data_IF_328019828258
#
_entry.id   IF_328019828258
#
_cell.length_a   1.000
_cell.length_b   1.000
_cell.length_c   1.000
_cell.angle_alpha   90.00
_cell.angle_beta   90.00
_cell.angle_gamma   90.00
#
_symmetry.space_group_name_H-M   'P 1'
#
loop_
_entity.id
_entity.type
_entity.pdbx_description
1 polymer ?
#
# COMPACT_ATOMS: atom_id res chain seq x y z
N UNK A 1 6.64 12.96 0.75
CA UNK A 1 7.59 11.65 0.71
C UNK A 1 7.55 11.04 1.75
N UNK A 2 7.84 9.72 1.91
CA UNK A 2 8.13 9.38 3.40
C UNK A 2 9.52 9.00 3.48
N UNK A 3 10.10 8.31 2.66
CA UNK A 3 11.32 7.74 2.66
C UNK A 3 12.44 8.30 2.06
N UNK A 4 13.16 9.17 2.00
CA UNK A 4 14.81 9.72 1.67
C UNK A 4 15.33 8.07 1.10
N UNK A 5 16.42 8.15 0.05
CA UNK A 5 17.70 7.65 0.41
C UNK A 5 19.08 8.55 1.41
N UNK A 6 19.50 7.29 1.92
CA UNK A 6 20.86 8.73 2.67
C UNK A 6 21.65 7.95 1.59
N UNK A 7 22.82 8.60 2.20
CA UNK A 7 24.47 8.32 1.50
C UNK A 7 24.51 6.74 1.55
N UNK A 8 24.34 6.07 1.80
CA UNK A 8 24.64 4.52 1.54
C UNK A 8 23.71 4.48 1.41
N UNK A 9 22.64 4.83 0.39
CA UNK A 9 21.78 4.30 -0.25
C UNK A 9 20.52 3.68 0.24
N UNK A 10 20.38 3.56 1.71
CA UNK A 10 19.22 2.99 2.48
C UNK A 10 18.44 3.91 2.24
N UNK A 11 16.76 3.50 2.54
CA UNK A 11 15.47 4.24 3.08
C UNK A 11 15.50 4.51 4.30
N UNK A 12 15.58 6.09 4.41
CA UNK A 12 15.53 6.33 5.97
C UNK A 12 14.09 7.68 6.11
N UNK A 13 13.62 7.41 7.03
CA UNK A 13 12.33 8.17 7.46
C UNK A 13 13.06 9.80 7.00
N UNK A 14 12.04 10.75 7.65
CA UNK A 14 12.35 12.18 8.04
C UNK A 14 12.47 12.16 9.18
N UNK A 15 13.60 12.82 9.97
CA UNK A 15 13.96 13.60 11.45
C UNK A 15 14.60 15.09 11.45
N UNK A 16 14.72 15.34 12.50
CA UNK A 16 15.05 16.90 12.44
C UNK A 16 16.50 17.08 11.71
N UNK A 17 17.43 16.60 11.93
CA UNK A 17 18.64 16.49 12.01
C UNK A 17 19.16 15.35 10.88
N UNK A 18 18.65 15.00 10.07
CA UNK A 18 18.82 14.38 8.91
C UNK A 18 18.75 14.76 7.45
N UNK A 19 19.87 13.98 6.59
CA UNK A 19 20.25 14.43 5.35
C UNK A 19 19.96 13.47 4.73
N UNK A 20 18.94 13.68 3.53
CA UNK A 20 18.23 12.59 2.69
C UNK A 20 18.51 13.19 1.17
N UNK A 21 18.32 12.55 0.04
CA UNK A 21 17.96 12.43 -1.31
C UNK A 21 17.10 12.07 -2.09
N UNK A 22 16.41 12.82 -2.41
CA UNK A 22 14.90 11.96 -4.02
C UNK A 22 15.49 10.76 -4.45
N UNK A 23 14.65 9.85 -4.17
CA UNK A 23 15.00 8.50 -5.15
C UNK A 23 14.55 8.52 -6.95
N UNK A 24 13.75 9.35 -6.84
CA UNK A 24 13.50 10.22 -8.02
C UNK A 24 14.88 10.67 -9.37
N UNK A 25 14.96 11.91 -8.04
CA UNK A 25 15.46 12.67 -8.77
C UNK A 25 17.46 12.92 -8.28
N UNK A 26 17.71 12.20 -7.21
CA UNK A 26 18.57 12.00 -6.62
C UNK A 26 19.58 13.49 -5.83
N UNK A 27 18.31 14.64 -5.69
CA UNK A 27 17.91 15.86 -5.05
C UNK A 27 18.10 15.85 -3.62
N UNK A 28 18.90 16.74 -3.06
CA UNK A 28 18.76 16.84 -1.48
C UNK A 28 17.28 17.33 -1.38
N UNK A 29 16.69 16.92 -0.01
CA UNK A 29 15.65 16.87 0.30
C UNK A 29 16.07 17.59 1.76
N UNK A 30 14.63 18.45 2.12
CA UNK A 30 14.65 18.55 3.23
C UNK A 30 13.68 17.98 4.25
N UNK A 31 13.97 17.76 5.64
CA UNK A 31 13.52 17.39 6.53
C UNK A 31 12.22 18.38 7.43
N UNK A 32 10.98 18.62 7.18
CA UNK A 32 10.20 19.18 6.90
C UNK A 32 8.82 18.53 8.52
N UNK A 33 8.33 18.85 9.30
CA UNK A 33 7.42 19.26 10.26
C UNK A 33 6.17 20.17 9.76
N UNK A 34 5.31 19.56 9.07
CA UNK A 34 4.54 20.34 8.40
C UNK A 34 3.26 20.39 9.71
N UNK A 35 1.95 20.38 9.02
CA UNK A 35 0.56 21.06 9.52
C UNK A 35 0.36 19.02 10.55
N UNK A 36 0.72 18.14 9.61
CA UNK A 36 0.57 17.18 10.01
C UNK A 36 1.77 16.23 11.17
N UNK A 37 1.71 16.67 12.06
CA UNK A 37 2.95 16.78 13.38
C UNK A 37 3.56 15.26 12.86
N UNK A 38 4.15 15.25 11.59
CA UNK A 38 5.02 14.31 11.19
C UNK A 38 6.18 14.58 10.69
N UNK A 39 7.65 14.25 10.42
CA UNK A 39 8.46 14.45 9.57
C UNK A 39 8.70 13.70 8.78
N UNK A 40 8.75 14.57 7.66
CA UNK A 40 8.24 14.35 6.42
C UNK A 40 9.26 14.57 4.92
N UNK A 41 9.96 13.97 4.19
CA UNK A 41 11.12 14.90 3.48
C UNK A 41 10.10 15.35 2.14
N UNK A 42 10.66 16.94 2.01
CA UNK A 42 10.18 17.69 0.84
C UNK A 42 11.16 18.33 0.38
N UNK A 43 11.09 18.67 -1.21
CA UNK A 43 11.72 19.00 -1.99
C UNK A 43 12.28 20.65 -2.10
N UNK A 44 13.77 21.13 -2.00
CA UNK A 44 13.22 22.83 -1.85
C UNK A 44 11.96 23.33 -2.65
N UNK A 45 11.88 24.58 -2.40
CA UNK A 45 10.31 25.13 -3.58
C UNK A 45 11.26 25.66 -4.78
N UNK A 46 10.64 25.66 -5.91
CA UNK A 46 11.15 25.73 -7.46
C UNK A 46 11.66 24.22 -8.19
N UNK A 47 12.12 23.68 -7.03
CA UNK A 47 12.34 22.13 -7.59
C UNK A 47 10.98 21.12 -7.90
N UNK A 48 10.93 21.33 -9.05
CA UNK A 48 9.80 20.03 -9.69
C UNK A 48 10.61 18.78 -9.83
N UNK A 49 9.88 18.03 -9.06
CA UNK A 49 9.93 16.63 -8.80
C UNK A 49 8.81 15.58 -9.30
N UNK A 50 9.36 14.31 -10.01
CA UNK A 50 8.27 13.58 -10.64
C UNK A 50 7.87 12.70 -9.96
N UNK A 51 8.44 12.86 -8.58
CA UNK A 51 8.40 11.64 -7.44
C UNK A 51 6.63 11.67 -7.22
N UNK A 52 6.22 10.64 -7.14
CA UNK A 52 4.93 10.54 -6.98
C UNK A 52 4.13 11.47 -6.33
N UNK A 53 3.05 12.43 -7.26
CA UNK A 53 2.88 13.40 -6.88
C UNK A 53 1.80 14.11 -5.29
N UNK A 54 1.05 12.61 -4.83
CA UNK A 54 0.49 12.53 -4.12
C UNK A 54 0.50 11.21 -3.19
N UNK A 55 1.05 10.67 -2.50
CA UNK A 55 0.87 10.00 -1.42
C UNK A 55 -0.56 10.33 -0.09
N UNK A 56 -1.17 9.87 0.39
CA UNK A 56 -2.26 10.02 0.93
C UNK A 56 -1.49 9.74 2.19
N UNK A 57 -2.34 10.24 3.39
CA UNK A 57 -1.84 9.70 5.00
C UNK A 57 -1.94 8.00 5.23
N UNK A 58 -3.36 7.57 4.46
CA UNK A 58 -3.26 6.48 4.19
C UNK A 58 -2.10 5.44 3.80
N UNK A 59 -1.75 5.74 2.66
CA UNK A 59 -0.69 5.39 2.29
C UNK A 59 0.48 4.83 2.71
N UNK A 60 1.22 6.29 3.25
CA UNK A 60 2.11 6.59 4.47
C UNK A 60 1.76 6.10 6.00
N UNK A 61 0.80 5.90 6.30
CA UNK A 61 0.29 4.78 7.73
C UNK A 61 0.58 3.10 7.51
N UNK A 62 0.80 3.08 5.56
CA UNK A 62 0.74 1.51 5.59
C UNK A 62 2.78 1.20 5.23
N UNK A 63 2.67 2.47 4.82
CA UNK A 63 4.81 2.53 3.76
C UNK A 63 5.36 2.29 5.38
N UNK A 64 5.25 3.16 6.09
CA UNK A 64 5.85 3.27 7.70
C UNK A 64 5.66 1.73 8.50
N UNK A 65 4.39 1.14 8.83
CA UNK A 65 3.65 0.17 8.84
C UNK A 65 4.93 -1.28 8.58
N UNK A 66 4.84 -1.01 7.27
CA UNK A 66 5.73 -2.03 6.71
C UNK A 66 7.15 -1.81 6.72
N UNK A 67 7.73 -0.72 6.41
CA UNK A 67 8.97 0.03 6.69
C UNK A 67 9.71 -0.35 7.71
N UNK A 68 8.69 -0.35 8.70
CA UNK A 68 8.85 -0.36 10.91
C UNK A 68 9.13 -1.75 10.86
N UNK A 69 8.22 -2.79 10.09
CA UNK A 69 8.60 -4.66 9.91
C UNK A 69 10.12 -5.26 9.41
N UNK A 70 11.04 -4.29 9.27
CA UNK A 70 12.02 -4.36 8.63
C UNK A 70 12.19 -5.72 7.64
N UNK A 71 10.89 -6.23 6.68
CA UNK A 71 10.94 -7.00 6.07
C UNK A 71 10.87 -6.91 4.60
N UNK A 72 10.44 -5.53 4.36
CA UNK A 72 9.90 -5.01 3.31
C UNK A 72 10.88 -3.69 2.94
N UNK A 73 11.29 -3.82 1.29
CA UNK A 73 11.71 -2.78 0.56
C UNK A 73 11.01 -1.95 0.33
N UNK A 74 10.59 -0.76 0.86
CA UNK A 74 9.27 0.44 0.62
C UNK A 74 9.92 1.35 -0.22
N UNK A 75 8.88 1.76 -1.03
CA UNK A 75 9.26 3.30 -2.08
C UNK A 75 10.50 2.52 -2.62
N UNK A 76 10.00 1.36 -3.43
CA UNK A 76 11.38 1.02 -4.37
C UNK A 76 11.31 0.57 -5.84
N UNK A 77 12.01 0.35 -6.51
CA UNK A 77 12.15 0.60 -8.10
C UNK A 77 12.80 -0.58 -8.75
N UNK A 78 12.25 -1.66 -9.05
CA UNK A 78 12.93 -2.61 -9.77
C UNK A 78 12.83 -2.62 -11.29
N UNK A 79 14.08 -2.83 -11.96
CA UNK A 79 14.36 -3.14 -13.61
C UNK A 79 12.80 -1.56 -14.03
N UNK A 80 13.46 -0.53 -13.49
CA UNK A 80 12.83 0.45 -14.08
C UNK A 80 11.36 0.78 -13.71
N UNK A 81 10.79 -0.10 -12.82
CA UNK A 81 9.24 -0.42 -12.75
C UNK A 81 8.95 -0.02 -11.08
N UNK A 82 8.36 1.15 -10.36
CA UNK A 82 8.31 1.53 -9.01
C UNK A 82 7.45 0.61 -8.96
N UNK A 83 7.08 0.42 -6.98
CA UNK A 83 6.59 -0.59 -6.24
C UNK A 83 6.14 0.33 -4.92
N UNK A 84 5.31 -0.03 -4.25
CA UNK A 84 4.66 0.59 -3.13
C UNK A 84 5.58 -0.16 -2.32
N UNK A 85 6.09 -1.43 -2.08
CA UNK A 85 6.79 -2.04 -2.01
C UNK A 85 7.07 -3.57 -2.13
N UNK A 86 8.37 -4.29 -1.68
CA UNK A 86 8.96 -5.86 -2.01
C UNK A 86 9.41 -6.06 -0.68
N UNK A 87 8.71 -7.56 -0.47
CA UNK A 87 9.48 -8.01 0.14
C UNK A 87 10.29 -9.54 -0.20
N UNK A 88 11.97 -9.37 0.02
CA UNK A 88 12.48 -9.93 -1.08
C UNK A 88 12.38 -11.72 -0.95
N UNK A 89 12.07 -11.44 0.32
CA UNK A 89 12.45 -13.74 1.16
C UNK A 89 11.14 -14.10 0.33
N UNK A 90 9.71 -13.06 0.56
CA UNK A 90 8.33 -14.19 0.51
C UNK A 90 7.97 -13.67 -0.69
N UNK A 91 9.29 -13.03 -1.84
CA UNK A 91 8.90 -12.96 -3.48
C UNK A 91 7.42 -12.04 -3.59
N UNK A 92 7.00 -10.82 -2.78
CA UNK A 92 6.11 -10.18 -3.02
C UNK A 92 6.45 -8.40 -3.26
N UNK A 93 5.11 -8.31 -4.06
CA UNK A 93 5.35 -7.07 -4.42
C UNK A 93 3.72 -6.27 -3.96
N UNK A 94 3.91 -4.82 -3.56
CA UNK A 94 2.94 -3.86 -2.73
C UNK A 94 2.42 -3.21 -3.57
N UNK A 95 1.49 -3.04 -3.77
CA UNK A 95 0.83 -2.02 -4.23
C UNK A 95 -0.58 -1.20 -3.28
N UNK A 96 -0.55 -0.17 -3.46
CA UNK A 96 -1.58 0.83 -2.22
C UNK A 96 -2.47 1.38 -2.77
N UNK A 97 -3.47 0.59 -3.46
CA UNK A 97 -4.20 1.69 -4.22
C UNK A 97 -5.45 2.35 -3.64
N UNK A 98 -5.49 3.53 -3.64
CA UNK A 98 -6.47 4.93 -2.76
C UNK A 98 -7.43 4.51 -3.84
N UNK A 99 -7.67 4.30 -5.25
CA UNK A 99 -8.81 4.11 -6.50
C UNK A 99 -8.61 2.68 -6.93
N UNK A 100 -9.68 2.21 -7.81
CA UNK A 100 -10.11 1.26 -8.66
C UNK A 100 -9.68 1.44 -9.77
N UNK A 101 -7.91 1.46 -9.69
CA UNK A 101 -8.01 1.86 -11.82
C UNK A 101 -7.39 0.73 -12.17
N UNK A 102 -8.47 -0.07 -13.15
CA UNK A 102 -8.25 -1.57 -13.36
C UNK A 102 -7.26 -1.27 -14.48
N UNK A 103 -6.63 -0.15 -15.34
CA UNK A 103 -5.36 0.12 -16.14
C UNK A 103 -3.97 0.09 -15.46
N UNK A 104 -4.21 0.64 -14.25
CA UNK A 104 -2.66 0.45 -13.15
C UNK A 104 -2.76 -0.30 -12.76
N UNK A 105 -4.09 -1.25 -12.07
CA UNK A 105 -3.88 -2.45 -11.30
C UNK A 105 -3.48 -3.56 -12.09
N UNK A 106 -3.61 -3.58 -13.07
CA UNK A 106 -3.38 -4.75 -14.64
C UNK A 106 -1.57 -4.50 -14.76
N UNK A 107 -1.39 -3.01 -15.02
CA UNK A 107 0.01 -3.04 -15.48
C UNK A 107 1.14 -3.11 -14.18
N UNK A 108 0.58 -2.93 -13.04
CA UNK A 108 1.40 -3.83 -11.49
C UNK A 108 1.24 -5.43 -11.23
N UNK A 109 -0.15 -5.66 -11.60
CA UNK A 109 0.06 -7.64 -11.71
C UNK A 109 0.67 -8.01 -12.67
N UNK A 110 0.90 -7.48 -13.79
CA UNK A 110 1.95 -7.80 -14.90
C UNK A 110 3.25 -7.57 -14.96
N UNK A 111 3.79 -6.64 -14.34
CA UNK A 111 5.15 -5.94 -14.12
C UNK A 111 5.85 -6.49 -12.78
N UNK A 112 4.50 -7.34 -11.78
CA UNK A 112 5.09 -8.21 -11.28
C UNK A 112 5.59 -9.54 -11.38
N UNK A 113 4.33 -10.30 -12.09
CA UNK A 113 4.67 -11.44 -12.56
C UNK A 113 5.79 -11.76 -13.48
N UNK A 114 6.42 -10.31 -14.58
CA UNK A 114 7.35 -10.45 -15.46
C UNK A 114 8.67 -10.82 -14.36
N UNK A 115 8.52 -10.20 -12.85
CA UNK A 115 9.75 -10.62 -12.35
C UNK A 115 9.74 -11.48 -11.29
N UNK A 116 8.79 -12.51 -11.30
CA UNK A 116 8.52 -13.81 -10.53
C UNK A 116 7.81 -13.19 -8.99
N UNK A 117 7.46 -11.94 -8.81
CA UNK A 117 6.75 -11.73 -7.61
C UNK A 117 5.47 -11.27 -7.71
N UNK A 118 5.06 -11.93 -6.71
CA UNK A 118 3.29 -12.11 -6.11
C UNK A 118 2.70 -11.03 -5.53
N UNK A 119 1.94 -10.71 -6.88
CA UNK A 119 1.11 -9.32 -6.08
C UNK A 119 0.06 -9.04 -5.12
N UNK A 120 0.44 -8.19 -4.30
CA UNK A 120 0.01 -7.67 -2.95
C UNK A 120 -0.72 -6.29 -3.21
N UNK A 121 -2.32 -6.57 -3.74
CA UNK A 121 -2.77 -5.09 -3.70
C UNK A 121 -3.48 -4.77 -1.90
N UNK A 122 -3.43 -3.59 -1.44
CA UNK A 122 -4.34 -3.28 -0.80
C UNK A 122 -5.19 -1.99 -1.29
N UNK A 123 -6.48 -2.25 -0.61
CA UNK A 123 -7.05 -1.39 -1.32
C UNK A 123 -7.99 0.09 0.00
N UNK A 124 -7.75 0.99 0.13
CA UNK A 124 -8.81 2.26 0.96
C UNK A 124 -9.88 1.71 0.74
N UNK A 125 -10.68 1.61 1.59
CA UNK A 125 -12.08 1.80 1.48
C UNK A 125 -13.20 2.57 0.60
N UNK A 126 -12.58 4.06 0.15
CA UNK A 126 -12.90 4.51 -0.55
C UNK A 126 -12.70 4.10 -2.15
N UNK A 127 -11.93 3.75 -2.09
CA UNK A 127 -11.61 2.53 -3.81
C UNK A 127 -13.06 2.24 -4.57
N UNK A 128 -14.04 1.94 -2.82
CA UNK A 128 -14.80 1.10 -3.46
C UNK A 128 -16.68 1.91 -2.94
N UNK A 129 -16.32 3.29 -2.71
CA UNK A 129 -17.66 4.50 -2.10
C UNK A 129 -18.95 3.97 -2.73
N UNK A 130 -18.62 4.13 -4.09
CA UNK A 130 -20.02 3.47 -4.98
C UNK A 130 -20.49 2.07 -4.81
N UNK A 131 -19.70 1.84 -4.26
CA UNK A 131 -20.04 -0.13 -4.17
C UNK A 131 -21.43 0.08 -2.87
N UNK A 132 -22.65 -0.77 -3.43
CA UNK A 132 -23.31 -1.06 -2.46
C UNK A 132 -22.47 -2.57 -1.80
N UNK A 133 -22.86 -2.51 -0.32
CA UNK A 133 -22.65 -3.41 0.49
C UNK A 133 -24.27 -4.28 1.02
N UNK A 134 -23.52 -5.40 0.86
CA UNK A 134 -24.49 -6.26 1.17
C UNK A 134 -23.76 -7.88 1.68
N UNK A 135 -24.90 -8.41 2.85
CA UNK A 135 -24.19 -9.91 3.23
C UNK A 135 -22.84 -10.19 2.74
N UNK A 136 -22.04 -9.48 3.35
CA UNK A 136 -20.18 -9.00 2.65
C UNK A 136 -20.00 -9.28 1.31
N UNK A 137 -20.64 -8.84 0.68
CA UNK A 137 -20.32 -8.80 -0.75
C UNK A 137 -20.38 -7.41 -1.42
N UNK A 138 -19.38 -6.34 -1.86
CA UNK A 138 -19.82 -5.36 -2.48
C UNK A 138 -20.10 -5.62 -4.30
N UNK A 139 -21.13 -5.10 -4.38
CA UNK A 139 -21.84 -4.52 -5.60
C UNK A 139 -21.70 -3.48 -6.31
N UNK A 140 -21.69 -3.31 -7.38
CA UNK A 140 -21.53 -2.04 -8.42
C UNK A 140 -22.95 -1.93 -8.54
N UNK A 141 -23.49 -0.49 -8.39
CA UNK A 141 -25.04 -0.36 -9.03
C UNK A 141 -25.01 -0.24 -10.31
N UNK A 142 -24.16 0.44 -11.00
CA UNK A 142 -24.55 0.12 -12.37
C UNK A 142 -24.02 -1.15 -13.02
N UNK A 143 -25.05 -2.01 -13.52
CA UNK A 143 -25.24 -3.15 -14.21
C UNK A 143 -24.13 -3.20 -14.93
N UNK A 144 -23.47 -2.27 -16.17
CA UNK A 144 -22.82 -2.53 -17.22
C UNK A 144 -21.76 -1.77 -16.95
N UNK A 145 -20.79 -2.07 -15.22
CA UNK A 145 -20.13 -2.05 -14.56
C UNK A 145 -19.46 -3.49 -14.91
N UNK A 146 -18.26 -3.36 -15.41
CA UNK A 146 -17.27 -4.78 -15.42
C UNK A 146 -15.97 -4.55 -13.98
N UNK A 147 -15.91 -4.05 -13.09
CA UNK A 147 -15.09 -3.79 -12.39
C UNK A 147 -14.95 -4.96 -11.74
N UNK A 148 -16.22 -6.24 -11.38
CA UNK A 148 -15.87 -7.36 -10.55
C UNK A 148 -15.35 -8.60 -11.85
N UNK A 149 -15.00 -8.19 -13.06
CA UNK A 149 -13.99 -9.08 -14.14
C UNK A 149 -12.88 -8.80 -13.32
N UNK A 150 -12.24 -8.21 -13.08
CA UNK A 150 -11.08 -7.66 -12.68
C UNK A 150 -10.77 -8.59 -11.09
N UNK A 151 -11.40 -8.94 -10.46
CA UNK A 151 -11.62 -9.79 -9.38
C UNK A 151 -11.43 -11.52 -9.40
N UNK A 152 -12.86 -11.60 -10.69
CA UNK A 152 -12.56 -12.94 -11.21
C UNK A 152 -11.53 -13.20 -11.22
N UNK A 153 -10.86 -12.74 -12.41
CA UNK A 153 -9.33 -13.00 -13.15
C UNK A 153 -7.96 -12.94 -12.56
N UNK A 154 -8.19 -12.34 -11.09
CA UNK A 154 -7.48 -11.83 -10.19
C UNK A 154 -7.38 -12.94 -8.76
N UNK A 155 -8.63 -12.67 -8.28
CA UNK A 155 -9.00 -13.27 -6.32
C UNK A 155 -9.63 -14.40 -7.22
N UNK A 156 -10.35 -15.02 -7.16
CA UNK A 156 -11.40 -15.95 -7.54
C UNK A 156 -10.69 -17.27 -7.08
N UNK A 157 -11.44 -18.27 -6.27
CA UNK A 157 -10.62 -19.43 -5.64
C UNK A 157 -10.16 -20.45 -6.78
N UNK A 158 -11.47 -20.35 -7.73
CA UNK A 158 -11.88 -21.45 -8.46
C UNK A 158 -10.93 -21.34 -9.67
N UNK A 159 -10.13 -20.45 -9.89
CA UNK A 159 -8.78 -21.06 -11.08
C UNK A 159 -7.19 -20.26 -10.16
N UNK A 160 -6.53 -20.37 -11.14
CA UNK A 160 -5.10 -20.08 -10.36
C UNK A 160 -5.19 -18.52 -10.22
N UNK A 161 -4.96 -17.77 -8.94
CA UNK A 161 -4.97 -17.00 -8.43
C UNK A 161 -3.56 -16.35 -9.42
N UNK A 162 -4.03 -14.81 -9.36
CA UNK A 162 -2.31 -14.47 -9.85
C UNK A 162 -2.21 -13.30 -9.01
N UNK A 163 -2.99 -12.78 -8.03
CA UNK A 163 -2.98 -11.45 -6.98
C UNK A 163 -3.65 -11.34 -5.33
N UNK A 164 -3.10 -11.40 -4.58
CA UNK A 164 -4.06 -11.19 -3.41
C UNK A 164 -4.17 -10.01 -2.83
N UNK A 165 -6.04 -9.36 -3.00
CA UNK A 165 -6.53 -8.66 -3.25
C UNK A 165 -7.22 -8.73 -1.23
N UNK A 166 -7.28 -7.18 -1.20
CA UNK A 166 -6.92 -6.93 0.27
C UNK A 166 -8.16 -5.45 0.65
N UNK A 167 -9.19 -5.17 1.25
CA UNK A 167 -9.26 -3.95 1.61
C UNK A 167 -9.22 -3.45 2.92
N UNK A 168 -8.81 -2.20 3.09
CA UNK A 168 -8.73 -1.95 4.75
C UNK A 168 -9.40 -0.84 4.96
N UNK A 169 -10.37 -1.22 6.16
CA UNK A 169 -11.18 -0.39 7.11
C UNK A 169 -10.76 0.08 7.75
N UNK A 170 -10.49 1.83 7.80
CA UNK A 170 -9.79 2.38 8.99
C UNK A 170 -11.07 2.59 9.91
N UNK A 171 -10.46 3.13 11.15
CA UNK A 171 -11.18 3.27 12.27
C UNK A 171 -12.04 4.95 12.21
N UNK A 172 -13.12 4.87 12.24
CA UNK A 172 -13.86 6.12 11.87
C UNK A 172 -13.78 6.91 10.66
N UNK A 173 -13.37 5.56 9.47
CA UNK A 173 -13.68 6.61 8.40
C UNK A 173 -14.52 5.84 7.60
N UNK A 174 -14.99 6.65 6.78
CA UNK A 174 -16.21 5.98 5.65
C UNK A 174 -15.36 5.66 4.48
N UNK A 175 -15.93 5.24 3.75
CA UNK A 175 -16.41 4.10 3.75
C UNK A 175 -16.32 2.75 5.06
N UNK A 176 -16.89 2.49 5.81
CA UNK A 176 -16.75 1.21 6.47
C UNK A 176 -17.50 0.05 6.44
N UNK A 177 -18.63 0.02 5.68
CA UNK A 177 -19.67 -0.62 5.17
C UNK A 177 -20.46 -1.57 6.16
N UNK A 178 -20.21 -0.93 7.51
CA UNK A 178 -20.91 -1.73 8.91
C UNK A 178 -19.36 -2.87 9.55
N UNK A 179 -18.87 -3.24 8.81
CA UNK A 179 -17.52 -3.78 8.90
C UNK A 179 -16.56 -2.74 10.77
N UNK A 180 -15.74 -3.85 10.99
CA UNK A 180 -15.14 -3.27 11.97
C UNK A 180 -13.65 -2.80 11.46
N UNK A 181 -13.09 -2.24 12.14
CA UNK A 181 -11.82 -1.88 11.56
C UNK A 181 -11.04 -2.89 11.48
N UNK A 182 -10.34 -3.28 10.02
CA UNK A 182 -9.34 -4.11 9.73
C UNK A 182 -8.96 -4.17 8.20
N UNK A 183 -8.10 -5.19 7.67
CA UNK A 183 -7.99 -5.94 6.83
C UNK A 183 -8.65 -7.49 5.87
N UNK A 184 -9.06 -7.19 5.26
CA UNK A 184 -10.20 -7.90 4.71
C UNK A 184 -10.08 -8.55 3.30
N UNK A 185 -9.89 -9.75 3.01
CA UNK A 185 -9.60 -10.22 1.45
C UNK A 185 -10.65 -10.25 1.11
N UNK A 186 -10.36 -9.73 -0.15
CA UNK A 186 -10.92 -9.87 -1.63
C UNK A 186 -11.07 -10.88 -2.54
N UNK A 187 -12.64 -11.08 -2.75
CA UNK A 187 -12.51 -12.44 -3.87
C UNK A 187 -13.71 -12.30 -5.00
N UNK A 188 -13.85 -13.39 -5.71
CA UNK A 188 -14.58 -13.23 -6.70
C UNK A 188 -15.84 -14.04 -5.95
N UNK A 189 -17.10 -13.68 -6.27
CA UNK A 189 -18.44 -13.84 -5.86
C UNK A 189 -18.93 -15.67 -6.66
N UNK A 190 -18.34 -17.01 -6.05
CA UNK A 190 -19.16 -17.75 -7.02
C UNK A 190 -20.34 -17.74 -7.10
N UNK A 191 -21.42 -16.98 -6.33
CA UNK A 191 -22.97 -17.37 -5.87
C UNK A 191 -23.93 -16.14 -6.20
N UNK A 192 -22.88 -15.10 -6.46
CA UNK A 192 -23.55 -13.71 -6.96
C UNK A 192 -22.85 -13.09 -7.72
N UNK A 193 -23.58 -13.02 -9.17
CA UNK A 193 -22.63 -12.71 -10.52
C UNK A 193 -22.41 -10.87 -10.23
N UNK A 194 -21.63 -10.81 -10.61
CA UNK A 194 -20.79 -8.88 -10.43
C UNK A 194 -20.43 -8.55 -9.03
N UNK A 195 -20.42 -9.99 -8.22
CA UNK A 195 -20.17 -8.95 -6.55
C UNK A 195 -18.72 -9.53 -6.31
N UNK A 196 -18.29 -8.89 -5.87
CA UNK A 196 -17.15 -8.87 -4.73
C UNK A 196 -17.07 -9.42 -3.27
N UNK A 197 -16.88 -10.84 -3.29
CA UNK A 197 -17.03 -11.25 -1.80
C UNK A 197 -15.76 -10.70 -1.29
N UNK A 198 -15.98 -9.67 0.54
CA UNK A 198 -15.67 -9.46 1.31
C UNK A 198 -15.20 -10.73 2.39
N UNK A 199 -14.18 -11.30 2.77
CA UNK A 199 -13.86 -11.93 4.22
C UNK A 199 -14.62 -11.66 4.91
N UNK A 200 -15.22 -12.84 5.95
CA UNK A 200 -15.79 -12.66 7.40
C UNK A 200 -15.04 -11.84 8.34
N UNK A 201 -13.72 -12.56 8.31
CA UNK A 201 -12.90 -12.12 10.05
C UNK A 201 -11.34 -11.73 9.18
N UNK A 202 -11.64 -10.03 9.62
CA UNK A 202 -10.45 -9.03 9.39
C UNK A 202 -9.04 -9.66 10.02
N UNK A 203 -7.97 -9.52 9.30
CA UNK A 203 -6.50 -9.32 10.05
C UNK A 203 -6.56 -8.35 10.46
N UNK A 204 -5.98 -8.13 11.56
CA UNK A 204 -5.38 -7.14 12.29
C UNK A 204 -4.28 -6.30 11.33
N UNK A 205 -4.02 -5.43 11.54
CA UNK A 205 -2.74 -4.33 11.38
C UNK A 205 -2.04 -4.81 12.54
N UNK A 206 -0.81 -5.65 12.27
CA UNK A 206 -0.06 -5.85 13.32
C UNK A 206 0.62 -4.77 13.98
N UNK A 207 0.65 -4.69 15.44
CA UNK A 207 1.56 -3.61 15.16
C UNK A 207 2.80 -3.61 15.64
N UNK A 208 3.75 -2.16 14.66
CA UNK A 208 5.14 -2.51 14.42
C UNK A 208 6.03 -2.94 15.81
N UNK A 209 6.38 -3.64 16.36
CA UNK A 209 7.23 -3.84 17.31
C UNK A 209 8.09 -2.70 17.57
N UNK A 210 7.46 -2.05 18.98
CA UNK A 210 8.52 -0.81 18.93
C UNK A 210 9.73 -1.39 19.52
N UNK A 211 10.81 -1.12 18.46
CA UNK A 211 12.01 -2.03 18.84
C UNK A 211 12.64 -1.00 20.62
N UNK A 212 12.80 -1.87 21.49
CA UNK A 212 13.51 -1.89 22.83
C UNK A 212 14.43 -1.30 22.50
N UNK A 213 15.10 0.33 22.61
CA UNK A 213 16.36 0.67 23.15
C UNK A 213 16.99 -0.05 23.23
N UNK A 214 18.08 -0.65 22.42
CA UNK A 214 19.03 -1.37 22.86
C UNK A 214 20.14 -0.40 23.86
N UNK A 215 20.08 -1.29 25.34
CA UNK A 215 20.42 -0.60 26.73
C UNK A 215 21.61 -1.01 26.33
N UNK A 216 22.33 0.08 25.64
CA UNK A 216 24.03 0.07 25.63
C UNK A 216 24.77 -0.46 26.89
N UNK A 217 25.30 -1.26 26.58
CA UNK A 217 26.14 -2.14 27.93
C UNK A 217 27.36 -1.12 28.12
N UNK A 218 27.58 -0.12 28.84
CA UNK A 218 29.04 0.53 29.71
C UNK A 218 29.50 -0.73 30.08
N UNK A 219 30.34 -1.62 29.40
CA UNK A 219 31.61 -2.12 29.84
C UNK A 219 32.49 -1.40 30.29
N UNK A 220 32.66 -0.94 31.36
CA UNK A 220 34.00 -0.77 32.38
C UNK A 220 35.29 -1.46 31.89
#
# INVERSE_FOLDING_TARGET
MYLARNTDGRRIPATRDESGYCPSCNEPLTPKLGDIYEWHWSHKPGQACSYRKTATFWQYGWIRHYHASGEWEMETSVSGVDFDGIHPEKRLSLMLAHKLDLIALKAFIDASAQRGLKPVVIFNAKAFERFQFDDYRLKHPKRSDNGWIFFFSHAFPGHKRTASLWIDIEQGKHPHFGLKSGIYNLTYSAECHGAITVGRTPKLKSAPLCSKPKSGGIGL
#
